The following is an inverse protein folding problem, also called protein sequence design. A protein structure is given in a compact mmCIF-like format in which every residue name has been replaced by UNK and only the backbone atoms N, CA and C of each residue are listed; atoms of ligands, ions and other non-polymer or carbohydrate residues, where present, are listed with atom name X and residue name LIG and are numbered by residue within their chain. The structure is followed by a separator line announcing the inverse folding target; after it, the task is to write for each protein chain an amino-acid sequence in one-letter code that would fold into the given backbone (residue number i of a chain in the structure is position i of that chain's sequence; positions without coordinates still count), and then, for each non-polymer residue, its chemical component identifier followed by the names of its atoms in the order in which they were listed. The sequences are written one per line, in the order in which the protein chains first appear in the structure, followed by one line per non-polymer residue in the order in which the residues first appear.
data_IF_421813194632
#
_entry.id   IF_421813194632
#
_cell.length_a   1.000
_cell.length_b   1.000
_cell.length_c   1.000
_cell.angle_alpha   90.00
_cell.angle_beta   90.00
_cell.angle_gamma   90.00
#
_symmetry.space_group_name_H-M   'P 1'
#
loop_
_entity.id
_entity.type
_entity.pdbx_description
1 polymer ?
#
# COMPACT_ATOMS: atom_id res chain seq x y z
N UNK A 1 5.80 23.20 -31.04
CA UNK A 1 7.12 23.22 -30.14
C UNK A 1 6.58 21.60 -29.25
N UNK A 2 7.66 20.69 -29.48
CA UNK A 2 7.96 19.37 -28.96
C UNK A 2 7.88 19.92 -27.50
N UNK A 3 7.34 20.20 -26.53
CA UNK A 3 8.10 19.95 -24.96
C UNK A 3 8.91 18.78 -24.61
N UNK A 4 10.00 18.26 -25.10
CA UNK A 4 10.60 17.06 -24.83
C UNK A 4 10.86 16.90 -23.35
N UNK A 5 10.20 16.50 -22.71
CA UNK A 5 10.32 15.86 -21.34
C UNK A 5 10.74 14.51 -21.79
N UNK A 6 11.59 14.54 -21.53
CA UNK A 6 12.12 12.84 -22.23
C UNK A 6 11.76 11.91 -21.03
N UNK A 7 11.17 10.80 -22.13
CA UNK A 7 10.09 9.55 -21.00
C UNK A 7 11.53 9.27 -20.39
N UNK A 8 11.43 8.89 -18.86
CA UNK A 8 12.26 8.21 -17.63
C UNK A 8 12.31 6.91 -18.27
N UNK A 9 13.83 6.40 -18.09
CA UNK A 9 14.33 5.20 -18.65
C UNK A 9 13.43 4.18 -17.76
N UNK A 10 12.86 3.24 -18.68
CA UNK A 10 12.68 2.21 -18.25
C UNK A 10 13.40 1.44 -17.27
N UNK A 11 12.52 1.39 -15.98
CA UNK A 11 12.67 0.56 -14.64
C UNK A 11 13.05 -0.69 -14.80
N UNK A 12 13.85 -1.39 -14.38
CA UNK A 12 13.55 -3.19 -14.22
C UNK A 12 13.67 -3.65 -12.75
N UNK A 13 12.15 -4.73 -12.87
CA UNK A 13 12.56 -5.32 -11.78
C UNK A 13 12.23 -6.81 -11.71
N UNK A 14 12.32 -7.74 -10.89
CA UNK A 14 11.99 -9.20 -10.74
C UNK A 14 10.58 -9.16 -10.42
N UNK A 15 10.00 -8.25 -8.98
CA UNK A 15 8.76 -8.38 -9.18
C UNK A 15 8.27 -6.79 -8.59
N UNK A 16 6.90 -6.61 -8.67
CA UNK A 16 6.27 -5.02 -7.91
C UNK A 16 5.66 -5.93 -6.51
N UNK A 17 5.72 -5.00 -5.46
CA UNK A 17 5.30 -4.74 -4.04
C UNK A 17 4.47 -3.59 -4.12
N UNK A 18 3.35 -3.69 -4.08
CA UNK A 18 1.97 -2.45 -3.88
C UNK A 18 1.94 -2.25 -2.03
N UNK A 19 1.61 -1.03 -1.90
CA UNK A 19 0.89 -0.76 -0.95
C UNK A 19 -0.59 -1.22 -1.45
N UNK A 20 -1.65 -1.21 -0.57
CA UNK A 20 -2.78 -1.24 -0.85
C UNK A 20 -3.77 0.31 -0.53
N UNK A 21 -3.68 0.84 0.67
CA UNK A 21 -4.56 2.21 0.69
C UNK A 21 -4.22 3.10 0.77
N UNK A 22 -4.65 4.31 -0.56
CA UNK A 22 -3.90 5.11 -0.78
C UNK A 22 -2.87 4.69 -1.96
N UNK A 23 -2.89 3.70 -2.79
CA UNK A 23 -1.45 3.13 -3.61
C UNK A 23 -2.52 2.12 -4.46
N UNK A 24 -3.38 1.42 -3.83
CA UNK A 24 -4.16 0.89 -4.98
C UNK A 24 -5.71 1.38 -5.06
N UNK A 25 -6.04 1.48 -3.98
CA UNK A 25 -7.24 2.18 -3.69
C UNK A 25 -7.58 2.91 -3.22
N UNK A 26 -8.64 3.58 -3.62
CA UNK A 26 -8.91 4.57 -2.36
C UNK A 26 -9.62 4.48 -1.48
N UNK A 27 -9.33 4.71 -0.29
CA UNK A 27 -9.96 4.46 1.22
C UNK A 27 -9.97 5.43 2.25
N UNK A 28 -9.47 6.96 1.60
CA UNK A 28 -9.42 7.95 2.21
C UNK A 28 -10.22 8.38 3.09
N UNK A 29 -11.54 8.06 2.46
CA UNK A 29 -12.50 8.89 3.03
C UNK A 29 -13.35 7.97 4.36
N UNK A 30 -13.06 6.97 3.79
CA UNK A 30 -13.73 5.67 5.07
C UNK A 30 -12.55 5.46 5.96
N UNK A 31 -11.32 5.59 5.46
CA UNK A 31 -10.39 5.67 6.70
C UNK A 31 -10.61 6.72 7.84
N UNK A 32 -10.74 7.68 7.32
CA UNK A 32 -10.88 9.00 7.89
C UNK A 32 -12.11 8.91 9.04
N UNK A 33 -13.26 8.42 8.26
CA UNK A 33 -14.42 8.64 9.08
C UNK A 33 -14.52 7.40 10.18
N UNK A 34 -14.12 6.60 9.65
CA UNK A 34 -13.50 5.66 10.73
C UNK A 34 -12.63 5.81 12.36
N UNK A 35 -11.75 6.45 11.61
CA UNK A 35 -10.59 6.94 12.74
C UNK A 35 -11.39 8.10 13.63
N UNK A 36 -12.36 9.01 12.83
CA UNK A 36 -12.79 9.91 13.51
C UNK A 36 -13.94 9.42 14.36
N UNK A 37 -14.68 8.21 13.83
CA UNK A 37 -15.87 7.84 15.03
C UNK A 37 -15.19 6.77 16.25
N UNK A 38 -14.20 6.40 15.31
CA UNK A 38 -13.00 5.95 17.11
C UNK A 38 -12.62 6.72 18.12
N UNK A 39 -12.68 8.28 17.87
CA UNK A 39 -11.97 8.99 18.33
C UNK A 39 -13.26 9.36 18.89
N UNK A 40 -14.33 9.64 18.88
CA UNK A 40 -15.57 10.05 19.40
C UNK A 40 -16.01 9.19 19.83
N UNK A 41 -15.92 7.80 20.03
CA UNK A 41 -16.19 6.92 20.53
C UNK A 41 -15.75 6.01 21.95
N UNK A 42 -14.06 6.56 21.83
CA UNK A 42 -13.42 6.65 22.89
C UNK A 42 -12.99 7.69 23.42
N UNK A 43 -13.23 9.12 23.24
CA UNK A 43 -13.21 10.29 23.65
C UNK A 43 -12.02 10.70 23.74
N UNK A 44 -11.13 10.58 22.99
CA UNK A 44 -10.17 10.70 22.54
C UNK A 44 -10.22 11.82 21.56
N UNK A 45 -9.30 12.82 21.27
CA UNK A 45 -9.22 13.68 20.35
C UNK A 45 -9.39 12.83 18.66
N UNK A 46 -9.94 13.50 17.91
CA UNK A 46 -10.00 13.27 16.31
C UNK A 46 -8.82 13.42 15.84
N UNK A 47 -8.64 14.59 15.72
CA UNK A 47 -7.50 15.75 15.19
C UNK A 47 -6.09 14.86 15.62
N UNK A 48 -6.16 15.01 16.48
CA UNK A 48 -4.68 13.92 17.25
C UNK A 48 -4.63 12.35 16.48
N UNK A 49 -5.81 11.69 16.51
CA UNK A 49 -5.58 10.55 15.76
C UNK A 49 -5.82 10.10 14.91
N UNK A 50 -6.32 11.16 13.41
CA UNK A 50 -5.82 11.15 12.05
C UNK A 50 -4.42 11.46 12.11
N UNK A 51 -4.03 12.57 12.86
CA UNK A 51 -2.85 13.01 12.54
C UNK A 51 -1.41 11.53 12.60
N UNK A 52 -1.92 10.35 13.08
CA UNK A 52 -0.93 9.30 12.94
C UNK A 52 -1.72 8.31 12.65
N UNK A 53 -2.73 8.17 12.17
CA UNK A 53 -3.59 6.78 11.45
C UNK A 53 -3.20 6.14 10.74
N UNK A 54 -2.46 7.02 9.37
CA UNK A 54 -2.53 6.65 8.26
C UNK A 54 -1.37 5.95 7.84
N UNK A 55 -1.63 4.73 6.54
CA UNK A 55 -0.26 4.19 6.85
C UNK A 55 0.58 3.31 7.53
N UNK A 56 0.18 3.19 8.87
CA UNK A 56 0.47 2.32 9.88
C UNK A 56 -0.48 1.25 10.52
N UNK A 57 -0.78 0.29 11.25
CA UNK A 57 -1.20 -0.67 11.58
C UNK A 57 -2.07 -0.07 12.63
N UNK A 58 -3.19 -0.33 12.96
CA UNK A 58 -4.75 0.18 13.81
C UNK A 58 -3.85 -0.12 14.82
N UNK A 59 -3.17 -1.11 15.84
CA UNK A 59 -3.30 -1.53 16.59
C UNK A 59 -1.76 -0.62 17.93
N UNK A 60 -1.13 0.12 16.48
CA UNK A 60 -0.25 1.04 17.23
C UNK A 60 -0.57 1.92 17.04
N UNK A 61 -1.51 2.67 16.02
CA UNK A 61 -2.57 4.27 16.79
C UNK A 61 -2.99 4.10 17.67
N UNK A 62 -4.28 2.33 18.28
CA UNK A 62 -4.58 2.46 19.78
C UNK A 62 -3.65 2.59 20.25
N UNK A 63 -2.49 1.70 20.52
CA UNK A 63 -1.96 1.76 21.82
C UNK A 63 -1.39 3.52 22.40
N UNK A 64 -0.94 4.68 21.03
CA UNK A 64 -1.03 6.01 21.57
C UNK A 64 -1.97 6.45 22.80
N UNK A 65 -3.57 5.83 22.18
CA UNK A 65 -4.37 6.59 23.25
C UNK A 65 -5.68 5.85 24.16
N UNK A 66 -5.21 4.60 24.19
CA UNK A 66 -5.63 3.93 24.82
C UNK A 66 -5.55 2.62 25.55
N UNK A 67 -5.43 2.70 27.30
CA UNK A 67 -4.85 1.65 27.97
C UNK A 67 -5.24 0.24 27.26
N UNK A 68 -4.01 -0.45 27.80
CA UNK A 68 -3.63 -1.92 27.16
C UNK A 68 -5.14 -2.97 27.49
N UNK A 69 -6.07 -2.69 28.50
CA UNK A 69 -6.91 -3.25 29.01
C UNK A 69 -8.50 -3.03 27.47
N UNK A 70 -8.37 -2.04 26.86
CA UNK A 70 -9.26 -1.51 25.80
C UNK A 70 -8.56 -2.04 24.30
N UNK A 71 -7.64 -1.77 24.64
CA UNK A 71 -7.05 -2.39 23.09
C UNK A 71 -7.31 -3.22 22.34
N UNK A 72 -7.43 -4.59 22.50
CA UNK A 72 -8.38 -5.67 21.31
C UNK A 72 -9.71 -5.78 21.12
N UNK A 73 -10.88 -4.68 22.15
CA UNK A 73 -11.89 -4.46 21.56
C UNK A 73 -12.49 -3.08 20.82
N UNK A 74 -11.49 -2.14 21.25
CA UNK A 74 -11.23 -1.03 20.09
C UNK A 74 -10.85 -1.87 18.62
N UNK A 75 -9.74 -2.27 18.32
CA UNK A 75 -9.10 -2.61 17.10
C UNK A 75 -10.02 -3.43 16.52
N UNK A 76 -11.10 -4.54 17.36
CA UNK A 76 -11.81 -5.35 16.30
C UNK A 76 -13.44 -4.55 16.76
N UNK A 77 -13.05 -3.31 17.12
CA UNK A 77 -14.65 -2.22 16.88
C UNK A 77 -14.30 -1.21 15.92
N UNK A 78 -12.72 -0.59 15.19
CA UNK A 78 -12.18 -0.20 14.38
C UNK A 78 -12.54 -1.10 13.21
N UNK A 79 -12.11 -2.23 13.16
CA UNK A 79 -12.26 -3.35 11.70
C UNK A 79 -13.66 -3.43 11.34
N UNK A 80 -14.72 -3.80 12.39
CA UNK A 80 -16.02 -3.56 11.97
C UNK A 80 -16.36 -2.26 11.36
N UNK A 81 -16.40 -1.44 12.05
CA UNK A 81 -16.16 0.38 11.59
C UNK A 81 -15.88 -0.05 10.13
N UNK A 82 -14.84 -0.03 9.96
CA UNK A 82 -14.44 0.25 8.39
C UNK A 82 -15.21 -0.92 7.31
N UNK A 83 -15.30 -2.22 7.75
CA UNK A 83 -16.03 -3.07 7.42
C UNK A 83 -17.39 -2.69 6.86
N UNK A 84 -18.01 -1.86 7.70
CA UNK A 84 -19.63 -0.71 7.33
C UNK A 84 -18.86 0.29 6.23
N UNK A 85 -17.83 0.52 5.82
CA UNK A 85 -17.77 1.52 5.41
C UNK A 85 -16.86 1.32 3.84
N UNK A 86 -16.54 -0.21 3.45
CA UNK A 86 -15.63 -0.49 2.67
C UNK A 86 -16.23 -0.98 1.16
N UNK A 87 -17.89 -0.42 1.11
CA UNK A 87 -18.84 -0.26 0.15
C UNK A 87 -18.08 1.08 -0.87
N UNK A 88 -17.44 1.97 -0.29
CA UNK A 88 -17.35 3.62 -0.62
C UNK A 88 -15.48 3.22 -1.20
N UNK A 89 -14.84 2.07 -1.10
CA UNK A 89 -13.64 1.58 -1.41
C UNK A 89 -14.28 1.47 -2.84
N UNK A 90 -12.82 2.56 -3.94
CA UNK A 90 -12.76 2.06 -5.22
C UNK A 90 -11.20 1.90 -5.69
N UNK A 91 -11.49 1.27 -7.10
CA UNK A 91 -9.58 1.21 -7.55
C UNK A 91 -9.49 2.39 -8.20
N UNK A 92 -8.10 3.31 -8.13
CA UNK A 92 -7.38 3.84 -8.16
C UNK A 92 -7.45 3.74 -9.94
N UNK A 93 -7.37 5.80 -10.54
CA UNK A 93 -7.35 5.62 -11.80
C UNK A 93 -6.39 4.72 -12.66
N UNK A 94 -6.65 3.21 -13.25
CA UNK A 94 -5.80 2.69 -13.81
C UNK A 94 -5.24 1.49 -13.47
N UNK A 95 -5.50 1.29 -11.95
CA UNK A 95 -5.07 0.43 -10.72
C UNK A 95 -5.72 -1.12 -11.45
N UNK A 96 -6.69 -1.19 -11.67
CA UNK A 96 -7.33 -2.62 -12.00
C UNK A 96 -6.86 -2.93 -13.35
N UNK A 97 -7.00 -2.43 -14.57
CA UNK A 97 -6.17 -2.20 -15.71
C UNK A 97 -4.84 -2.67 -15.98
N UNK A 98 -3.85 -1.82 -14.95
CA UNK A 98 -2.79 -2.20 -14.50
C UNK A 98 -2.35 -3.97 -14.10
N UNK A 99 -3.22 -4.04 -12.91
CA UNK A 99 -2.69 -5.31 -11.92
C UNK A 99 -3.19 -6.17 -13.02
N UNK A 100 -4.92 -6.45 -14.14
CA UNK A 100 -4.70 -7.18 -14.92
C UNK A 100 -3.93 -7.48 -15.94
N UNK A 101 -3.25 -6.60 -16.14
CA UNK A 101 -1.77 -6.66 -17.27
C UNK A 101 -0.65 -7.50 -16.75
N UNK A 102 -0.81 -7.16 -15.57
CA UNK A 102 0.69 -8.31 -14.49
C UNK A 102 -0.30 -9.41 -14.48
N UNK A 103 -1.40 -9.86 -14.28
CA UNK A 103 -1.80 -11.30 -13.84
C UNK A 103 -1.90 -12.00 -15.57
N UNK A 104 -2.18 -11.27 -17.27
CA UNK A 104 -1.70 -11.70 -18.42
C UNK A 104 -0.83 -12.05 -18.53
N UNK A 105 0.26 -10.93 -18.12
CA UNK A 105 1.47 -11.38 -18.72
C UNK A 105 2.16 -12.32 -17.33
N UNK A 106 1.68 -13.02 -16.47
CA UNK A 106 2.43 -13.86 -15.40
C UNK A 106 3.14 -12.88 -14.73
N UNK A 107 3.56 -11.75 -14.31
CA UNK A 107 4.52 -11.15 -13.66
C UNK A 107 4.46 -11.05 -12.01
N UNK A 108 5.61 -11.30 -11.39
CA UNK A 108 5.51 -11.33 -9.95
C UNK A 108 5.12 -10.02 -9.63
N UNK A 109 3.88 -10.11 -8.69
CA UNK A 109 3.62 -8.87 -7.62
C UNK A 109 2.84 -9.71 -6.48
N UNK A 110 2.99 -8.64 -5.40
CA UNK A 110 2.21 -8.66 -3.97
C UNK A 110 1.30 -7.38 -3.74
N UNK A 111 0.65 -7.50 -2.95
CA UNK A 111 0.12 -6.93 -2.38
C UNK A 111 0.23 -6.40 -0.37
N UNK A 112 1.15 -5.55 0.03
CA UNK A 112 1.34 -5.57 0.91
C UNK A 112 1.02 -4.35 1.64
N UNK A 113 -0.12 -4.89 2.67
CA UNK A 113 -0.89 -3.78 3.54
C UNK A 113 -0.64 -3.66 5.22
N UNK A 114 -1.48 -2.28 5.96
CA UNK A 114 -1.05 -2.15 7.14
C UNK A 114 -2.22 -2.96 7.31
N UNK A 115 -3.85 -3.07 6.96
CA UNK A 115 -4.92 -3.63 7.11
C UNK A 115 -4.50 -5.04 7.58
N UNK A 116 -6.10 -5.47 8.73
CA UNK A 116 -5.64 -6.69 8.59
C UNK A 116 -6.48 -7.93 7.90
N UNK A 117 -6.23 -9.24 7.51
CA UNK A 117 -6.42 -9.72 6.64
C UNK A 117 -7.84 -9.91 5.92
N UNK A 118 -8.72 -9.59 6.88
CA UNK A 118 -10.18 -9.64 6.27
C UNK A 118 -10.41 -8.29 5.56
N UNK A 119 -9.57 -7.00 6.15
CA UNK A 119 -10.20 -5.53 5.65
C UNK A 119 -9.41 -5.69 4.83
N UNK A 120 -8.48 -6.20 4.10
CA UNK A 120 -7.77 -6.13 2.80
C UNK A 120 -8.34 -6.82 2.01
N UNK A 121 -9.46 -7.99 1.91
CA UNK A 121 -10.05 -8.83 1.48
C UNK A 121 -10.90 -8.09 0.80
N UNK A 122 -11.76 -7.62 1.88
CA UNK A 122 -12.76 -6.68 1.89
C UNK A 122 -12.62 -5.41 0.47
N UNK A 123 -11.62 -4.56 1.07
CA UNK A 123 -11.16 -3.62 0.04
C UNK A 123 -10.89 -4.26 -1.44
N UNK A 124 -10.17 -5.24 -1.61
CA UNK A 124 -9.94 -5.87 -2.62
C UNK A 124 -11.08 -6.52 -3.53
N UNK A 125 -12.28 -6.85 -2.89
CA UNK A 125 -13.68 -6.94 -3.53
C UNK A 125 -14.42 -6.06 -3.88
N UNK A 126 -14.33 -4.72 -2.79
CA UNK A 126 -15.24 -3.66 -3.37
C UNK A 126 -14.64 -3.03 -4.38
N UNK A 127 -13.37 -2.72 -4.47
CA UNK A 127 -13.07 -2.07 -5.70
C UNK A 127 -12.63 -3.15 -7.22
N UNK A 128 -12.82 -4.06 -7.17
CA UNK A 128 -12.76 -5.03 -8.41
C UNK A 128 -11.68 -5.44 -8.79
N UNK A 129 -10.91 -5.50 -7.63
CA UNK A 129 -9.71 -5.73 -7.71
C UNK A 129 -8.84 -7.11 -8.11
N UNK A 130 -7.96 -7.64 -9.16
CA UNK A 130 -7.69 -8.88 -8.99
C UNK A 130 -6.98 -9.70 -8.01
N UNK A 131 -7.37 -11.12 -7.45
CA UNK A 131 -7.07 -11.51 -6.30
C UNK A 131 -5.01 -11.44 -6.57
N UNK A 132 -4.03 -11.01 -5.42
CA UNK A 132 -2.77 -11.05 -5.89
C UNK A 132 -2.43 -12.54 -5.41
N UNK A 133 -1.01 -13.09 -5.74
CA UNK A 133 -0.45 -13.96 -6.00
C UNK A 133 0.23 -14.42 -4.14
N UNK A 134 0.39 -13.19 -3.93
CA UNK A 134 0.58 -13.08 -2.36
C UNK A 134 -0.13 -11.79 -2.00
N UNK A 135 -0.62 -11.99 -1.38
CA UNK A 135 -1.23 -10.86 0.04
C UNK A 135 -0.43 -10.98 1.32
N UNK A 136 0.16 -10.05 1.98
CA UNK A 136 1.05 -9.58 2.92
C UNK A 136 0.12 -8.77 3.68
N UNK A 137 -0.09 -8.62 5.19
CA UNK A 137 -1.49 -8.22 5.97
C UNK A 137 -0.33 -7.77 7.32
N UNK A 138 -1.54 -7.44 8.05
CA UNK A 138 -0.92 -7.01 9.68
C UNK A 138 -0.77 -7.94 10.81
N UNK A 139 -1.59 -9.00 9.99
CA UNK A 139 -1.66 -10.11 10.55
C UNK A 139 -0.20 -11.19 10.60
N UNK A 140 0.36 -10.79 9.25
CA UNK A 140 1.55 -11.43 8.75
C UNK A 140 2.65 -11.53 9.79
N UNK A 141 2.96 -10.04 10.20
CA UNK A 141 3.85 -9.65 11.05
C UNK A 141 3.86 -9.10 12.52
N UNK A 142 4.82 -9.16 13.11
CA UNK A 142 5.19 -9.08 14.48
C UNK A 142 5.40 -7.31 14.60
N UNK A 143 5.64 -6.56 13.43
CA UNK A 143 6.11 -5.17 13.44
C UNK A 143 5.87 -4.79 12.00
N UNK A 144 4.71 -3.41 12.58
CA UNK A 144 4.55 -3.05 10.77
C UNK A 144 5.46 -1.84 10.09
N UNK A 145 5.13 -1.08 9.23
CA UNK A 145 5.65 -0.18 8.80
C UNK A 145 5.78 1.39 9.92
N UNK A 146 7.46 1.39 10.04
CA UNK A 146 8.44 1.67 8.54
C UNK A 146 9.12 0.43 9.19
N UNK A 147 8.61 -0.65 9.69
CA UNK A 147 9.98 -1.62 9.56
C UNK A 147 9.73 -2.62 8.13
N UNK A 148 10.82 -2.98 7.91
CA UNK A 148 10.54 -3.86 6.72
C UNK A 148 10.01 -4.89 6.16
N UNK A 149 9.97 -5.12 7.12
CA UNK A 149 9.67 -6.96 7.39
C UNK A 149 8.52 -7.50 6.52
N UNK A 150 7.21 -6.69 6.24
CA UNK A 150 6.53 -6.60 5.51
C UNK A 150 7.10 -7.10 3.81
N UNK A 151 7.84 -6.25 3.65
CA UNK A 151 8.21 -6.10 2.14
C UNK A 151 9.34 -7.49 1.80
N UNK A 152 9.85 -7.95 3.00
CA UNK A 152 10.96 -8.76 3.16
C UNK A 152 10.21 -10.04 2.66
N UNK A 153 8.62 -10.25 3.56
CA UNK A 153 8.42 -11.19 3.54
C UNK A 153 7.24 -11.87 2.38
N UNK A 154 6.99 -10.47 1.55
CA UNK A 154 6.33 -10.48 0.61
C UNK A 154 7.55 -11.26 -0.37
N UNK A 155 9.09 -10.19 -0.59
CA UNK A 155 9.69 -11.00 -1.83
C UNK A 155 9.97 -12.36 -1.59
N UNK A 156 9.94 -12.36 -0.01
CA UNK A 156 10.42 -14.18 0.43
C UNK A 156 9.54 -15.17 -0.38
N UNK A 157 8.03 -15.03 -0.28
CA UNK A 157 6.79 -15.52 -0.55
C UNK A 157 7.06 -15.59 -1.99
N UNK A 158 7.34 -14.48 -2.84
CA UNK A 158 7.40 -14.31 -4.42
C UNK A 158 8.50 -15.24 -5.02
N UNK A 159 9.76 -15.31 -4.08
CA UNK A 159 11.25 -16.26 -4.23
C UNK A 159 12.11 -15.20 -4.56
N UNK A 160 11.89 -13.92 -4.96
CA UNK A 160 12.58 -13.21 -5.26
C UNK A 160 13.27 -12.10 -4.37
N UNK A 161 14.68 -11.71 -4.73
CA UNK A 161 15.19 -10.53 -3.64
C UNK A 161 14.81 -9.29 -3.92
N UNK A 162 14.86 -9.00 -2.68
CA UNK A 162 14.11 -7.73 -2.50
C UNK A 162 14.43 -6.45 -2.77
N UNK A 163 15.89 -6.55 -2.96
CA UNK A 163 16.55 -5.65 -3.62
C UNK A 163 16.22 -5.72 -5.48
N UNK A 164 15.52 -6.64 -6.19
CA UNK A 164 15.39 -6.45 -7.54
C UNK A 164 13.61 -6.16 -7.57
N UNK A 165 13.09 -6.32 -6.17
CA UNK A 165 11.55 -5.45 -5.92
C UNK A 165 11.30 -4.28 -6.28
N UNK A 166 10.34 -3.40 -6.96
CA UNK A 166 9.64 -2.30 -6.72
C UNK A 166 8.98 -1.85 -5.68
N UNK A 167 8.83 -1.19 -4.98
CA UNK A 167 7.90 -0.82 -4.10
C UNK A 167 7.08 0.43 -4.50
N UNK A 168 6.00 0.47 -4.38
CA UNK A 168 4.38 1.33 -4.44
C UNK A 168 4.06 1.10 -3.58
N UNK A 169 4.55 3.30 -3.36
CA UNK A 169 4.10 3.25 -2.08
C UNK A 169 3.63 4.92 -2.06
N UNK A 170 2.78 5.09 -1.28
CA UNK A 170 2.20 6.54 -1.16
C UNK A 170 2.07 7.13 0.39
N UNK A 171 3.15 6.80 1.37
CA UNK A 171 2.86 7.45 2.96
C UNK A 171 4.28 7.23 3.43
N UNK A 172 5.01 7.69 3.82
CA UNK A 172 6.25 8.20 4.13
C UNK A 172 6.33 6.85 5.11
N UNK A 173 5.98 5.94 6.18
CA UNK A 173 6.06 4.86 6.50
C UNK A 173 5.99 4.15 5.93
N UNK A 174 5.48 3.39 4.76
CA UNK A 174 5.80 2.27 3.81
C UNK A 174 6.85 3.30 2.93
N UNK A 175 7.17 4.06 2.23
CA UNK A 175 8.61 4.42 1.95
C UNK A 175 9.74 4.04 2.21
N UNK A 176 9.64 4.65 3.59
CA UNK A 176 10.98 3.58 4.80
C UNK A 176 10.68 2.34 4.69
N UNK A 177 9.53 1.29 4.81
CA UNK A 177 9.78 0.32 5.01
C UNK A 177 10.23 -0.66 3.53
N UNK A 178 10.29 0.07 2.47
CA UNK A 178 10.58 -0.37 0.87
C UNK A 178 11.91 -0.42 1.14
N UNK A 179 12.50 0.96 1.15
CA UNK A 179 14.11 1.44 1.11
C UNK A 179 14.60 0.65 2.52
N UNK A 180 14.11 0.47 3.83
CA UNK A 180 14.87 -0.51 4.45
C UNK A 180 14.84 -2.15 4.00
N UNK A 181 13.68 -2.52 3.14
CA UNK A 181 14.02 -3.74 2.68
C UNK A 181 14.83 -4.14 1.54
N UNK A 182 15.67 -2.59 1.52
CA UNK A 182 16.66 -2.42 0.03
C UNK A 182 16.30 -2.74 -1.45
N UNK A 183 14.70 -2.51 -1.13
CA UNK A 183 13.97 -2.31 -2.90
C UNK A 183 14.49 -0.98 -3.09
N UNK A 184 14.22 -0.82 -4.53
CA UNK A 184 13.57 0.35 -5.18
C UNK A 184 12.22 0.94 -4.76
N UNK A 185 12.26 2.19 -4.24
CA UNK A 185 10.99 2.69 -3.94
C UNK A 185 10.45 3.79 -4.96
N UNK A 186 8.76 3.54 -5.23
CA UNK A 186 8.45 4.90 -6.17
C UNK A 186 7.41 5.53 -5.13
N UNK A 187 6.99 6.87 -5.59
CA UNK A 187 6.24 6.84 -4.45
C UNK A 187 4.61 7.36 -5.57
N UNK A 188 3.81 7.03 -5.24
CA UNK A 188 1.93 7.30 -5.64
C UNK A 188 1.59 8.10 -5.35
N UNK A 189 1.33 9.21 -5.74
CA UNK A 189 0.44 10.47 -5.59
C UNK A 189 2.30 11.56 -5.38
N UNK A 190 1.06 12.34 -4.48
CA UNK A 190 1.37 13.84 -4.26
C UNK A 190 2.44 14.08 -2.90
N UNK A 191 2.54 12.90 -2.36
CA UNK A 191 3.30 12.84 -0.52
C UNK A 191 4.01 13.20 -0.64
N UNK A 192 4.87 14.46 0.03
CA UNK A 192 5.64 15.02 -0.14
C UNK A 192 6.57 15.53 1.50
N UNK A 193 7.34 13.98 1.89
CA UNK A 193 8.43 14.15 2.67
C UNK A 193 9.84 13.93 2.64
N UNK A 194 10.88 14.06 3.79
CA UNK A 194 12.25 13.81 3.57
C UNK A 194 12.67 12.48 2.73
N UNK A 195 11.84 11.58 2.99
CA UNK A 195 11.99 10.16 2.73
C UNK A 195 11.47 9.96 1.01
N UNK A 196 10.98 11.12 0.79
CA UNK A 196 10.51 11.10 -1.03
C UNK A 196 11.68 11.41 -1.72
N UNK A 197 12.94 12.23 -1.73
CA UNK A 197 13.98 12.84 -1.95
C UNK A 197 14.90 11.76 -3.21
N UNK A 198 14.56 12.14 -4.37
CA UNK A 198 15.23 11.36 -4.99
C UNK A 198 14.73 10.18 -5.73
N UNK A 199 12.81 9.83 -5.76
CA UNK A 199 12.72 8.92 -5.43
C UNK A 199 11.78 9.31 -6.82
N UNK A 200 11.35 8.32 -7.50
CA UNK A 200 10.66 8.40 -8.96
C UNK A 200 9.13 8.26 -8.14
N UNK A 201 8.34 9.17 -9.29
CA UNK A 201 7.01 8.84 -8.37
C UNK A 201 6.04 8.77 -9.97
N UNK A 202 4.61 8.16 -9.67
CA UNK A 202 3.64 8.15 -10.52
C UNK A 202 2.39 9.00 -9.69
N UNK A 203 1.56 9.66 -10.72
CA UNK A 203 0.30 10.06 -10.10
C UNK A 203 -0.52 9.37 -9.95
N UNK A 204 -1.14 8.25 -11.32
CA UNK A 204 -1.85 6.95 -10.80
C UNK A 204 -1.28 6.17 -11.82
N UNK A 205 -2.20 5.08 -12.46
CA UNK A 205 -1.39 3.53 -13.14
C UNK A 205 -2.22 3.98 -14.84
N UNK A 206 -2.84 5.46 -14.93
CA UNK A 206 -3.24 5.07 -16.52
C UNK A 206 -2.11 5.36 -17.30
N UNK A 207 -0.69 5.79 -16.75
CA UNK A 207 0.29 6.03 -18.03
C UNK A 207 1.29 5.22 -17.42
N UNK A 208 1.14 3.94 -16.54
CA UNK A 208 2.07 2.61 -16.49
C UNK A 208 1.76 2.45 -17.11
N UNK A 209 3.20 1.63 -17.55
CA UNK A 209 3.15 0.11 -18.66
C UNK A 209 3.84 -0.77 -18.46
N UNK A 210 3.62 -1.98 -18.53
CA UNK A 210 4.39 -3.03 -18.19
C UNK A 210 4.84 -3.84 -19.64
N UNK A 211 6.30 -4.05 -19.48
CA UNK A 211 6.40 -5.37 -21.10
C UNK A 211 7.07 -6.12 -19.77
N UNK A 212 7.13 -6.98 -20.40
CA UNK A 212 8.31 -8.39 -20.17
C UNK A 212 9.93 -8.05 -20.76
N UNK A 213 10.17 -8.40 -20.22
CA UNK A 213 11.81 -8.98 -21.09
C UNK A 213 12.06 -10.47 -21.49
N UNK A 214 12.29 -10.58 -22.95
CA UNK A 214 12.17 -11.75 -23.53
C UNK A 214 12.74 -13.08 -23.21
N UNK A 215 13.39 -12.74 -21.48
CA UNK A 215 14.16 -13.73 -21.37
C UNK A 215 13.99 -13.30 -19.68
N UNK A 216 13.28 -12.64 -19.14
CA UNK A 216 12.85 -12.31 -17.36
C UNK A 216 11.70 -11.43 -17.08
N UNK A 217 11.00 -11.46 -16.11
CA UNK A 217 9.69 -11.18 -15.89
C UNK A 217 10.13 -9.88 -15.63
N UNK A 218 11.04 -8.47 -15.92
CA UNK A 218 11.38 -7.36 -16.10
C UNK A 218 9.92 -6.19 -16.48
N UNK A 219 9.00 -5.98 -15.14
CA UNK A 219 8.50 -4.18 -15.09
C UNK A 219 9.90 -3.53 -16.12
N UNK A 220 8.94 -2.75 -17.12
CA UNK A 220 9.60 -1.82 -17.59
C UNK A 220 8.09 -0.35 -17.55
N UNK A 221 8.36 0.06 -16.81
CA UNK A 221 7.26 1.27 -16.14
C UNK A 221 7.93 2.26 -16.69
N UNK A 222 7.24 3.20 -17.78
CA UNK A 222 7.32 4.42 -18.31
C UNK A 222 6.30 5.43 -16.81
N UNK A 223 7.77 6.68 -16.00
CA UNK A 223 6.92 7.00 -15.20
C UNK A 223 6.78 8.40 -15.58
#
# INVERSE_FOLDING_TARGET
MSDGRGVAAPIAADALLFDNDGTLVDTTSAVDRAWHDFAVHHGVDPEAVLAVAHGVRADETITRFLPESERAAAAAWLDARELELVHETVALPGAQEFLERLVELGAPWAIVTSASALLAHARLDAAGLPTPPVLVTADDVAVGKPDPACYLLAASRLGVDPASCIVVEDVGAGLRAGRAAGARVVVRGDYAGPETAGLDRIADYTRATISLHATSPRVRGHW
#
